data_IF_260304605749
#
_entry.id   IF_260304605749
#
_cell.length_a   1.000
_cell.length_b   1.000
_cell.length_c   1.000
_cell.angle_alpha   90.00
_cell.angle_beta   90.00
_cell.angle_gamma   90.00
#
_symmetry.space_group_name_H-M   'P 1'
#
loop_
_entity.id
_entity.type
_entity.pdbx_description
1 polymer ?
#
# COMPACT_ATOMS: atom_id res chain seq x y z
N UNK A 1 10.60 -4.06 -8.03
CA UNK A 1 9.91 -2.51 -7.09
C UNK A 1 8.63 -2.35 -6.67
N UNK A 2 8.30 -1.59 -5.56
CA UNK A 2 6.77 -1.36 -5.24
C UNK A 2 6.56 0.76 -5.74
N UNK A 3 5.22 0.55 -6.28
CA UNK A 3 4.63 1.14 -6.43
C UNK A 3 3.83 1.66 -4.89
N UNK A 4 3.59 2.78 -4.80
CA UNK A 4 2.45 3.06 -3.29
C UNK A 4 1.33 3.63 -3.56
N UNK A 5 0.90 3.34 -3.27
CA UNK A 5 -1.00 4.21 -3.36
C UNK A 5 -0.83 4.28 -1.87
N UNK A 6 -0.21 6.03 -1.44
CA UNK A 6 -0.68 6.25 -0.59
C UNK A 6 -1.66 7.06 0.12
N UNK A 7 -2.42 6.90 0.89
CA UNK A 7 -3.30 7.65 1.10
C UNK A 7 -4.05 8.03 2.55
N UNK A 8 -3.86 9.08 3.31
CA UNK A 8 -5.10 9.03 4.67
C UNK A 8 -6.25 8.29 4.57
N UNK A 9 -7.01 7.50 5.77
CA UNK A 9 -8.02 6.62 5.72
C UNK A 9 -8.89 7.28 4.86
N UNK A 10 -10.27 6.66 4.37
CA UNK A 10 -11.32 7.48 3.53
C UNK A 10 -10.92 8.47 2.53
N UNK A 11 -9.85 8.76 1.77
CA UNK A 11 -9.47 9.85 0.90
C UNK A 11 -9.57 8.61 -0.84
N UNK A 12 -10.79 8.13 -0.77
CA UNK A 12 -10.98 7.75 -2.00
C UNK A 12 -10.15 6.80 -2.92
N UNK A 13 -9.00 5.96 -1.89
CA UNK A 13 -8.45 4.58 -2.76
C UNK A 13 -9.23 3.79 -3.45
N UNK A 14 -10.11 3.65 -3.14
CA UNK A 14 -10.67 2.40 -3.85
C UNK A 14 -10.72 2.89 -5.27
N UNK A 15 -11.23 3.81 -5.54
CA UNK A 15 -11.62 4.39 -6.85
C UNK A 15 -10.43 4.48 -7.94
N UNK A 16 -8.96 4.83 -7.25
CA UNK A 16 -7.83 5.07 -7.45
C UNK A 16 -7.58 3.34 -8.20
N UNK A 17 -7.29 2.59 -7.24
CA UNK A 17 -6.93 1.17 -7.30
C UNK A 17 -7.87 0.37 -8.44
N UNK A 18 -9.49 0.93 -8.51
CA UNK A 18 -10.38 0.18 -9.46
C UNK A 18 -10.07 0.96 -10.92
N UNK A 19 -9.66 2.57 -11.25
CA UNK A 19 -8.89 2.55 -12.11
C UNK A 19 -7.51 1.80 -12.76
N UNK A 20 -6.50 1.70 -11.88
CA UNK A 20 -5.42 1.24 -12.40
C UNK A 20 -5.34 -0.46 -12.28
N UNK A 21 -6.55 -0.94 -11.43
CA UNK A 21 -6.49 -2.60 -11.87
C UNK A 21 -7.05 -2.44 -12.95
N UNK A 22 -8.33 -1.59 -13.63
CA UNK A 22 -8.94 -2.26 -14.88
C UNK A 22 -7.73 -2.02 -15.94
N UNK A 23 -6.89 -0.67 -15.73
CA UNK A 23 -5.86 -0.54 -17.04
C UNK A 23 -4.61 -1.32 -16.86
N UNK A 24 -4.21 -1.81 -15.67
CA UNK A 24 -3.42 -2.65 -15.72
C UNK A 24 -3.24 -4.12 -15.88
N UNK A 25 -4.78 -4.49 -15.29
CA UNK A 25 -5.22 -6.12 -14.79
C UNK A 25 -5.91 -6.69 -15.94
N UNK A 26 -7.42 -5.70 -16.52
CA UNK A 26 -7.71 -6.37 -17.26
C UNK A 26 -7.53 -6.00 -18.76
N UNK A 27 -8.06 -7.05 -19.62
CA UNK A 27 -8.14 -7.31 -20.94
C UNK A 27 -8.47 -6.64 -21.86
N UNK A 28 -9.62 -6.34 -21.45
CA UNK A 28 -10.47 -5.07 -22.20
C UNK A 28 -11.11 -3.89 -21.08
N UNK A 29 -10.16 -3.51 -20.38
CA UNK A 29 -10.09 -1.86 -19.94
C UNK A 29 -11.50 -1.77 -18.96
N UNK A 30 -12.51 -2.85 -18.61
CA UNK A 30 -13.26 -2.89 -18.13
C UNK A 30 -13.24 -3.37 -16.08
N UNK A 31 -13.36 -2.58 -15.33
CA UNK A 31 -13.36 -2.87 -14.36
C UNK A 31 -14.09 -4.48 -13.42
N UNK A 32 -13.41 -4.86 -13.09
CA UNK A 32 -14.32 -5.75 -12.04
C UNK A 32 -13.63 -5.97 -10.89
N UNK A 33 -14.19 -6.46 -9.71
CA UNK A 33 -13.87 -5.97 -7.98
C UNK A 33 -12.64 -7.22 -7.98
N UNK A 34 -12.73 -8.38 -8.89
CA UNK A 34 -11.50 -9.32 -8.95
C UNK A 34 -10.30 -8.54 -8.93
N UNK A 35 -9.85 -7.80 -9.98
CA UNK A 35 -9.10 -6.96 -9.91
C UNK A 35 -8.36 -6.17 -8.96
N UNK A 36 -9.05 -5.98 -7.88
CA UNK A 36 -8.56 -5.58 -6.57
C UNK A 36 -7.65 -6.31 -6.01
N UNK A 37 -7.97 -7.40 -6.27
CA UNK A 37 -6.69 -8.50 -5.42
C UNK A 37 -5.24 -7.96 -6.32
N UNK A 38 -4.96 -7.64 -7.21
CA UNK A 38 -4.00 -7.10 -7.61
C UNK A 38 -2.88 -6.33 -6.97
N UNK A 39 -3.52 -5.19 -6.23
CA UNK A 39 -3.42 -4.29 -5.42
C UNK A 39 -3.42 -4.84 -4.06
N UNK A 40 -2.28 -4.87 -3.53
CA UNK A 40 -2.30 -5.62 -2.19
C UNK A 40 -2.27 -4.60 -1.24
N UNK A 41 -3.33 -4.43 0.25
CA UNK A 41 -3.02 -3.76 1.18
C UNK A 41 -1.59 -3.86 1.81
N UNK A 42 -1.13 -3.27 2.48
CA UNK A 42 -0.03 -3.51 3.38
C UNK A 42 0.37 -2.49 4.30
N UNK A 43 0.67 -2.48 5.70
CA UNK A 43 1.10 -3.89 5.55
C UNK A 43 0.04 -4.97 6.34
N UNK A 44 0.23 -6.33 5.76
CA UNK A 44 -1.00 -7.65 5.78
C UNK A 44 -0.26 -8.44 6.36
N UNK A 45 -0.55 -9.58 7.00
CA UNK A 45 -0.14 -10.26 8.17
C UNK A 45 0.65 -11.34 6.78
N UNK A 46 0.01 -11.64 5.17
CA UNK A 46 0.89 -12.63 4.18
C UNK A 46 2.16 -11.96 4.15
N UNK A 47 2.70 -10.46 4.17
CA UNK A 47 4.19 -9.70 3.68
C UNK A 47 5.10 -10.56 5.21
N UNK A 48 4.48 -10.91 6.44
CA UNK A 48 5.38 -11.44 7.42
C UNK A 48 5.42 -12.80 7.56
N UNK A 49 6.51 -13.70 7.26
CA UNK A 49 7.09 -14.74 8.03
C UNK A 49 6.76 -15.36 9.59
N UNK A 50 6.58 -13.82 10.27
CA UNK A 50 6.19 -14.15 11.76
C UNK A 50 5.37 -13.43 12.26
N UNK A 51 4.68 -13.84 13.58
CA UNK A 51 3.11 -13.62 14.03
C UNK A 51 4.13 -12.51 15.10
N UNK A 52 3.36 -11.18 14.77
CA UNK A 52 3.33 -9.85 15.68
C UNK A 52 2.27 -9.82 16.56
N UNK A 53 2.53 -9.99 17.31
CA UNK A 53 1.72 -10.09 18.77
C UNK A 53 1.05 -8.43 19.60
N UNK A 54 2.05 -7.18 19.38
CA UNK A 54 1.62 -6.45 19.63
C UNK A 54 2.05 -4.92 18.80
N UNK A 55 1.11 -4.43 19.07
CA UNK A 55 0.82 -3.39 18.07
C UNK A 55 2.23 -1.95 18.26
N UNK A 56 3.17 -1.88 17.08
CA UNK A 56 4.29 -1.23 16.91
C UNK A 56 5.57 -2.52 16.56
N UNK A 57 4.98 -3.44 17.04
CA UNK A 57 6.45 -4.50 16.37
C UNK A 57 6.80 -4.76 15.23
N UNK A 58 5.89 -4.35 14.27
CA UNK A 58 5.74 -4.46 12.75
C UNK A 58 6.40 -3.89 12.27
N UNK A 59 6.84 -2.70 12.41
CA UNK A 59 7.70 -1.62 12.13
C UNK A 59 9.48 -1.88 11.68
N UNK A 60 9.58 -3.24 12.52
CA UNK A 60 10.98 -4.23 12.70
C UNK A 60 11.11 -4.56 11.67
N UNK A 61 10.05 -5.01 11.17
CA UNK A 61 10.17 -6.31 9.93
C UNK A 61 9.60 -5.75 8.35
N UNK A 62 9.68 -4.45 8.82
CA UNK A 62 9.06 -3.34 7.28
C UNK A 62 10.35 -3.35 6.32
N UNK A 63 11.54 -3.45 6.63
CA UNK A 63 12.45 -3.87 5.77
C UNK A 63 13.03 -5.34 5.11
N UNK A 64 13.07 -6.23 6.02
CA UNK A 64 12.47 -7.52 5.75
C UNK A 64 11.50 -8.33 4.68
N UNK A 65 10.18 -7.52 5.19
CA UNK A 65 9.28 -7.85 4.25
C UNK A 65 9.28 -7.10 2.98
N UNK A 66 9.76 -6.06 2.80
CA UNK A 66 9.71 -4.92 1.48
C UNK A 66 11.11 -5.72 1.15
N UNK A 67 12.32 -6.20 1.63
CA UNK A 67 12.93 -6.81 0.69
C UNK A 67 12.86 -8.55 0.57
N UNK A 68 12.01 -8.54 0.91
CA UNK A 68 11.23 -10.04 0.34
C UNK A 68 10.14 -10.18 -1.12
N UNK A 69 9.93 -9.01 -1.34
CA UNK A 69 8.73 -8.19 -1.99
C UNK A 69 9.72 -8.25 -3.50
N UNK A 70 10.57 -7.29 -2.89
CA UNK A 70 11.06 -6.88 -4.44
C UNK A 70 12.04 -7.85 -5.15
N UNK A 71 12.96 -9.02 -4.21
CA UNK A 71 13.66 -10.30 -4.62
C UNK A 71 12.37 -10.64 -5.69
N UNK A 72 11.19 -10.89 -5.89
CA UNK A 72 10.27 -11.57 -6.91
C UNK A 72 10.93 -10.78 -7.90
N UNK A 73 11.54 -9.66 -8.60
CA UNK A 73 11.45 -9.09 -9.37
C UNK A 73 11.17 -8.77 -10.72
N UNK A 74 9.75 -8.45 -9.59
CA UNK A 74 8.37 -7.56 -10.48
C UNK A 74 8.14 -6.15 -9.85
N UNK A 75 7.53 -5.43 -10.60
CA UNK A 75 6.67 -4.32 -10.10
C UNK A 75 5.55 -4.38 -9.60
N UNK A 76 4.93 -4.06 -8.20
CA UNK A 76 3.87 -4.49 -7.89
C UNK A 76 3.64 -2.70 -6.82
N UNK A 77 2.03 -2.89 -7.30
CA UNK A 77 1.12 -1.93 -6.46
C UNK A 77 0.86 -2.14 -4.88
N UNK A 78 1.01 -1.58 -4.19
CA UNK A 78 0.97 -1.88 -2.75
C UNK A 78 -0.03 -0.23 -2.07
N UNK A 79 -1.18 -0.47 -1.39
CA UNK A 79 -1.53 0.17 -0.85
C UNK A 79 -1.26 0.48 0.77
N UNK A 80 -0.95 1.60 1.32
CA UNK A 80 -1.17 1.84 2.45
C UNK A 80 -1.76 2.85 2.98
N UNK A 81 -1.75 3.14 4.53
CA UNK A 81 -1.69 4.47 5.25
C UNK A 81 -0.63 4.76 6.26
N UNK A 82 0.12 4.14 5.81
CA UNK A 82 1.18 4.81 6.45
C UNK A 82 1.97 5.76 6.28
N UNK A 83 2.39 6.29 6.92
CA UNK A 83 3.36 7.74 6.89
C UNK A 83 4.91 7.67 6.50
N UNK A 84 5.58 8.24 5.77
CA UNK A 84 7.02 7.73 5.82
C UNK A 84 7.77 8.58 6.62
N UNK A 85 6.98 8.81 8.08
CA UNK A 85 7.69 9.22 9.36
C UNK A 85 8.60 7.99 10.03
N UNK A 86 10.00 8.18 10.52
CA UNK A 86 10.36 7.50 11.83
C UNK A 86 9.63 7.11 13.04
N UNK A 87 9.22 5.78 13.15
CA UNK A 87 8.68 5.16 13.99
C UNK A 87 9.59 3.95 14.85
N UNK A 88 10.22 4.34 15.44
CA UNK A 88 11.35 3.75 16.90
C UNK A 88 12.31 3.54 16.18
N UNK A 89 12.70 4.65 15.27
CA UNK A 89 14.22 4.74 14.68
C UNK A 89 14.16 3.98 13.14
N UNK A 90 12.71 3.99 12.80
CA UNK A 90 13.37 2.47 11.77
C UNK A 90 11.92 3.63 10.48
N UNK A 91 12.42 3.86 9.36
CA UNK A 91 11.66 4.26 8.23
C UNK A 91 10.78 3.50 7.91
N UNK A 92 9.64 3.57 7.27
CA UNK A 92 8.61 3.09 6.77
C UNK A 92 8.72 1.94 5.86
N UNK A 93 9.83 2.97 4.75
CA UNK A 93 10.17 2.43 3.11
C UNK A 93 11.38 3.04 2.84
N UNK A 94 12.49 2.53 1.69
CA UNK A 94 13.50 2.80 1.10
C UNK A 94 13.32 3.02 0.23
N UNK A 95 14.18 4.08 -0.85
CA UNK A 95 14.27 3.92 -2.40
C UNK A 95 15.14 3.15 -2.97
N UNK A 96 15.60 1.95 -2.58
CA UNK A 96 16.14 1.18 -3.16
C UNK A 96 15.17 -0.59 -3.12
N UNK A 97 13.89 -0.11 -2.15
CA UNK A 97 12.72 -0.99 -2.17
C UNK A 97 11.42 -0.18 -3.41
N UNK A 98 11.53 1.52 -3.53
CA UNK A 98 10.29 2.10 -3.51
C UNK A 98 10.27 2.47 -5.46
N UNK A 99 10.06 2.06 -6.32
CA UNK A 99 9.89 2.92 -7.47
C UNK A 99 9.11 4.35 -8.08
N UNK A 100 8.09 4.54 -7.09
CA UNK A 100 7.42 5.92 -7.02
C UNK A 100 5.67 5.34 -5.97
N UNK A 101 5.25 6.26 -6.18
CA UNK A 101 4.20 6.91 -5.24
C UNK A 101 3.43 7.85 -5.88
N UNK A 102 1.83 6.93 -5.72
CA UNK A 102 0.44 7.70 -6.45
C UNK A 102 0.06 8.08 -5.11
N UNK A 103 0.41 9.11 -4.29
CA UNK A 103 -0.65 9.83 -3.41
C UNK A 103 -1.78 10.64 -3.65
N UNK A 104 -2.91 9.99 -3.16
CA UNK A 104 -4.36 10.20 -2.76
C UNK A 104 -4.67 11.40 -1.64
N UNK A 105 -5.06 12.43 -2.48
CA UNK A 105 -5.23 13.66 -1.03
C UNK A 105 -6.86 14.03 -1.34
N UNK A 106 -7.51 13.91 -0.18
CA UNK A 106 -9.12 14.56 -0.17
C UNK A 106 -9.10 15.65 0.57
N UNK A 107 -10.10 16.34 0.97
CA UNK A 107 -10.28 17.52 1.46
C UNK A 107 -10.39 17.07 3.10
N UNK A 108 -10.03 17.69 4.01
CA UNK A 108 -10.09 16.80 5.39
C UNK A 108 -11.40 16.96 5.77
N UNK A 109 -12.16 18.20 5.43
CA UNK A 109 -13.47 18.21 5.70
C UNK A 109 -14.50 16.97 5.48
N UNK A 110 -14.10 16.61 3.99
CA UNK A 110 -15.04 15.92 3.23
C UNK A 110 -14.60 14.13 3.72
N UNK A 111 -13.01 14.20 4.61
CA UNK A 111 -12.83 12.86 5.26
C UNK A 111 -13.15 12.73 6.68
N UNK A 112 -13.30 14.19 7.22
CA UNK A 112 -14.28 13.68 8.25
C UNK A 112 -15.64 13.34 8.37
N UNK A 113 -16.03 13.56 7.49
CA UNK A 113 -18.07 13.64 7.20
C UNK A 113 -17.94 11.82 6.63
N UNK A 114 -16.49 11.36 6.19
CA UNK A 114 -16.77 9.59 5.54
C UNK A 114 -16.13 8.61 6.57
N UNK A 115 -16.20 9.31 7.80
CA UNK A 115 -15.68 8.42 9.10
C UNK A 115 -16.55 7.92 9.82
N UNK A 116 -17.82 8.23 9.69
CA UNK A 116 -18.99 7.77 9.85
C UNK A 116 -19.29 6.19 10.06
#
# INVERSE_FOLDING_TARGET
MIIWLASYPKSGNTWVRSLLSAYYYSKNGNFSFELLKNIGLYPQKKYFDIKINKPGEINSYWDISQKKIINKKKTIFLKTHNSLLVLNGKNFTKPEYTLGIIYVVRDPRNVITSLK
#
